data_IF_420360326018
#
_entry.id   IF_420360326018
#
_cell.length_a   1.000
_cell.length_b   1.000
_cell.length_c   1.000
_cell.angle_alpha   90.00
_cell.angle_beta   90.00
_cell.angle_gamma   90.00
#
_symmetry.space_group_name_H-M   'P 1'
#
loop_
_entity.id
_entity.type
_entity.pdbx_description
1 polymer ?
#
# COMPACT_ATOMS: atom_id res chain seq x y z
N UNK A 1 -5.06 -9.00 -7.11
CA UNK A 1 -5.92 -8.62 -6.16
C UNK A 1 -6.31 -7.99 -5.33
N UNK A 2 -7.29 -7.14 -4.88
CA UNK A 2 -7.75 -6.11 -4.22
C UNK A 2 -8.40 -6.05 -2.84
N UNK A 3 -9.38 -7.20 -2.11
CA UNK A 3 -9.86 -7.43 -1.56
C UNK A 3 -9.11 -8.25 -0.21
N UNK A 4 -8.65 -8.06 1.24
CA UNK A 4 -7.90 -8.44 1.96
C UNK A 4 -8.47 -9.43 2.47
N UNK A 5 -9.78 -9.89 2.65
CA UNK A 5 -10.48 -10.96 2.87
C UNK A 5 -10.02 -12.23 1.84
N UNK A 6 -10.49 -11.70 0.58
CA UNK A 6 -9.54 -12.66 -0.56
C UNK A 6 -8.38 -13.12 -0.47
N UNK A 7 -7.22 -12.01 -0.40
CA UNK A 7 -5.83 -12.88 0.79
C UNK A 7 -5.84 -13.49 1.50
N UNK A 8 -6.34 -13.50 2.52
CA UNK A 8 -6.40 -14.46 3.54
C UNK A 8 -6.94 -15.39 3.54
N UNK A 9 -8.05 -15.89 2.65
CA UNK A 9 -8.77 -17.30 2.34
C UNK A 9 -7.70 -17.73 1.49
N UNK A 10 -6.67 -17.06 0.30
CA UNK A 10 -5.84 -17.94 -0.38
C UNK A 10 -4.76 -18.54 0.83
N UNK A 11 -3.94 -17.61 1.84
CA UNK A 11 -3.24 -17.55 2.09
C UNK A 11 -2.98 -19.04 3.00
N UNK A 12 -4.31 -19.19 3.90
CA UNK A 12 -5.05 -20.54 4.79
C UNK A 12 -4.51 -21.67 3.71
N UNK A 13 -4.89 -21.49 2.38
CA UNK A 13 -4.65 -22.93 1.62
C UNK A 13 -3.27 -22.81 0.89
N UNK A 14 -2.59 -21.64 0.56
CA UNK A 14 -1.63 -21.60 -0.07
C UNK A 14 0.08 -21.89 0.74
N UNK A 15 -0.35 -21.38 2.04
CA UNK A 15 1.26 -21.45 2.81
C UNK A 15 0.54 -22.59 3.41
N UNK A 16 -0.42 -23.22 4.24
CA UNK A 16 -0.58 -24.01 5.40
C UNK A 16 -1.29 -24.81 5.15
N UNK A 17 -2.07 -25.35 4.00
CA UNK A 17 -2.58 -26.24 3.60
C UNK A 17 -3.84 -26.78 4.10
N UNK A 18 -4.49 -25.57 4.43
CA UNK A 18 -5.48 -25.62 5.33
C UNK A 18 -7.16 -24.72 4.99
N UNK A 19 -7.81 -25.38 4.80
CA UNK A 19 -8.85 -24.18 4.47
C UNK A 19 -9.63 -23.58 5.32
N UNK A 20 -9.90 -22.36 5.77
CA UNK A 20 -10.14 -21.33 6.68
C UNK A 20 -11.76 -21.34 6.11
N UNK A 21 -12.49 -21.53 7.11
CA UNK A 21 -14.30 -20.99 7.09
C UNK A 21 -14.37 -19.81 6.67
N UNK A 22 -15.06 -19.20 6.53
CA UNK A 22 -15.84 -17.27 6.14
C UNK A 22 -15.78 -17.03 7.49
N UNK A 23 -16.21 -17.60 8.40
CA UNK A 23 -16.03 -16.82 9.58
C UNK A 23 -14.74 -16.71 10.79
N UNK A 24 -13.57 -17.82 10.16
CA UNK A 24 -12.03 -17.18 10.58
C UNK A 24 -11.70 -16.27 9.58
N UNK A 25 -11.69 -16.17 8.72
CA UNK A 25 -11.23 -15.32 7.59
C UNK A 25 -11.87 -14.19 7.81
N UNK A 26 -13.42 -13.77 8.12
CA UNK A 26 -13.45 -12.41 8.76
C UNK A 26 -12.75 -11.90 10.13
N UNK A 27 -12.66 -12.99 11.59
CA UNK A 27 -11.97 -12.80 12.36
C UNK A 27 -10.42 -12.62 12.16
N UNK A 28 -9.90 -13.12 11.36
CA UNK A 28 -8.81 -12.60 10.74
C UNK A 28 -8.79 -11.09 10.25
N UNK A 29 -9.22 -11.04 9.27
CA UNK A 29 -9.66 -9.58 8.91
C UNK A 29 -9.50 -9.00 9.43
N UNK A 30 -10.39 -9.02 10.08
CA UNK A 30 -11.07 -7.80 11.95
C UNK A 30 -9.59 -7.84 12.61
N UNK A 31 -8.72 -8.48 12.91
CA UNK A 31 -7.74 -8.83 13.44
C UNK A 31 -6.75 -7.92 12.57
N UNK A 32 -6.15 -7.96 11.25
CA UNK A 32 -5.57 -7.45 10.35
C UNK A 32 -6.04 -5.67 10.35
N UNK A 33 -7.37 -5.81 10.44
CA UNK A 33 -7.04 -3.71 10.84
C UNK A 33 -6.98 -3.56 11.80
N UNK A 34 -6.69 -4.22 12.72
CA UNK A 34 -6.12 -3.21 14.08
C UNK A 34 -4.51 -2.92 13.97
N UNK A 35 -3.83 -3.46 12.80
CA UNK A 35 -2.54 -3.30 12.47
C UNK A 35 -2.22 -1.42 12.03
N UNK A 36 -3.38 -1.23 11.57
CA UNK A 36 -3.04 0.13 11.07
C UNK A 36 -2.86 1.08 12.27
N UNK A 37 -1.47 1.38 12.68
CA UNK A 37 -1.22 2.66 13.37
C UNK A 37 -1.00 4.10 12.63
N UNK A 38 -0.30 4.85 13.44
CA UNK A 38 -0.40 6.29 13.26
C UNK A 38 0.74 6.69 11.98
N UNK A 39 0.02 7.51 10.91
CA UNK A 39 0.87 7.58 9.81
C UNK A 39 1.72 8.92 10.32
N UNK A 40 3.00 8.97 9.62
CA UNK A 40 4.11 10.29 10.65
C UNK A 40 2.94 11.43 9.54
N UNK A 41 3.01 12.76 10.07
CA UNK A 41 2.68 13.78 9.76
C UNK A 41 4.07 14.25 8.41
N UNK A 42 3.44 14.09 7.50
CA UNK A 42 4.19 15.23 6.66
C UNK A 42 4.20 16.27 6.11
N UNK A 43 4.56 17.40 6.88
CA UNK A 43 4.90 18.42 6.61
C UNK A 43 5.58 18.98 4.83
N UNK A 44 4.52 19.40 4.06
CA UNK A 44 4.93 19.95 2.61
C UNK A 44 5.65 21.05 2.47
N UNK A 45 7.12 20.13 1.90
CA UNK A 45 8.35 21.24 1.97
C UNK A 45 7.83 22.22 1.15
N UNK A 46 8.88 23.58 1.68
CA UNK A 46 8.94 24.49 0.86
C UNK A 46 10.60 24.44 0.01
N UNK A 47 10.08 24.22 -1.44
CA UNK A 47 10.95 24.08 -2.45
C UNK A 47 11.72 25.40 -2.77
N UNK A 48 12.94 25.66 -3.05
CA UNK A 48 13.22 26.67 -3.44
C UNK A 48 13.35 26.91 -5.06
N UNK A 49 13.24 28.36 -5.45
CA UNK A 49 13.01 28.71 -6.50
C UNK A 49 13.96 28.40 -7.78
N UNK A 50 13.79 27.95 -8.64
CA UNK A 50 14.41 27.51 -9.73
C UNK A 50 15.51 28.99 -10.61
N UNK A 51 16.86 28.70 -10.83
CA UNK A 51 17.24 29.62 -10.82
C UNK A 51 18.13 29.33 -12.53
N UNK A 52 18.34 30.84 -13.10
CA UNK A 52 18.36 30.51 -14.52
C UNK A 52 19.81 29.14 -15.13
N UNK A 53 20.25 28.55 -13.98
CA UNK A 53 20.90 27.54 -14.16
C UNK A 53 20.63 26.15 -13.43
N UNK A 54 19.54 26.13 -13.21
CA UNK A 54 18.67 24.77 -12.76
C UNK A 54 18.53 24.55 -14.14
N UNK A 55 18.49 22.95 -14.33
CA UNK A 55 17.88 22.58 -15.85
C UNK A 55 16.77 22.38 -15.96
N UNK A 56 16.23 22.48 -17.15
CA UNK A 56 14.51 22.87 -17.55
C UNK A 56 14.11 21.26 -17.42
N UNK A 57 12.89 21.25 -17.51
CA UNK A 57 12.07 20.09 -17.23
C UNK A 57 12.55 19.78 -18.99
N UNK A 58 12.65 18.16 -19.54
CA UNK A 58 12.58 17.29 -20.25
C UNK A 58 11.32 17.34 -20.67
N UNK A 59 10.46 17.41 -21.71
CA UNK A 59 9.80 16.59 -22.29
C UNK A 59 9.78 15.03 -22.51
N UNK A 60 8.38 14.50 -22.55
CA UNK A 60 8.71 12.78 -22.58
C UNK A 60 8.53 12.65 -23.74
N UNK A 61 8.75 12.97 -24.69
CA UNK A 61 9.10 12.86 -26.15
C UNK A 61 10.20 13.81 -26.49
N UNK A 62 11.46 12.86 -26.74
CA UNK A 62 12.85 13.57 -27.93
C UNK A 62 11.94 12.97 -29.01
N UNK A 63 11.97 14.54 -29.66
CA UNK A 63 11.39 14.17 -31.56
C UNK A 63 12.97 13.83 -31.59
#
# INVERSE_FOLDING_TARGET
MWDLKQAVAIMGDSQLGIKLSSVEVDQITAFLQTLTGDQPKVTYPILPASTAATPKPTDMVKK
#
